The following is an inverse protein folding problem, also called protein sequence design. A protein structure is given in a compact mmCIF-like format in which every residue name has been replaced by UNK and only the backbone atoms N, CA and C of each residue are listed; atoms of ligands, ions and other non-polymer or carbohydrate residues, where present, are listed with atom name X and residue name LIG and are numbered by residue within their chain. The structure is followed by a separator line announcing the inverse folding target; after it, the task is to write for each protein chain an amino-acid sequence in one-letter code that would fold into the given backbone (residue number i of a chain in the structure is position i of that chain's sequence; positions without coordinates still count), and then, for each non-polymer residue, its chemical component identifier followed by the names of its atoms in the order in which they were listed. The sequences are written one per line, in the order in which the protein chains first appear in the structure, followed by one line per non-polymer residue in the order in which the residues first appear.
data_IF_376327292357
#
_entry.id   IF_376327292357
#
_cell.length_a   1.000
_cell.length_b   1.000
_cell.length_c   1.000
_cell.angle_alpha   90.00
_cell.angle_beta   90.00
_cell.angle_gamma   90.00
#
_symmetry.space_group_name_H-M   'P 1'
#
loop_
_entity.id
_entity.type
_entity.pdbx_description
1 polymer ?
#
# COMPACT_ATOMS: atom_id res chain seq x y z
N UNK A 1 -31.04 -38.19 7.14
CA UNK A 1 -32.04 -37.42 6.47
C UNK A 1 -31.41 -36.92 4.96
N UNK A 2 -31.79 -36.98 3.72
CA UNK A 2 -31.21 -37.09 2.55
C UNK A 2 -30.87 -35.59 1.69
N UNK A 3 -30.60 -34.84 1.72
CA UNK A 3 -29.94 -33.36 1.73
C UNK A 3 -30.72 -33.18 -0.43
N UNK A 4 -31.17 -34.49 -0.24
CA UNK A 4 -31.35 -34.58 -2.09
C UNK A 4 -32.92 -33.80 -2.22
N UNK A 5 -34.03 -34.35 -0.98
CA UNK A 5 -35.19 -34.36 -0.89
C UNK A 5 -35.66 -32.85 -0.55
N UNK A 6 -34.45 -32.21 0.57
CA UNK A 6 -34.95 -30.72 0.71
C UNK A 6 -34.59 -29.70 -0.55
N UNK A 7 -33.66 -30.15 -1.27
CA UNK A 7 -33.46 -29.39 -2.64
C UNK A 7 -34.45 -29.37 -3.73
N UNK A 8 -35.13 -30.33 -3.67
CA UNK A 8 -36.49 -30.48 -4.54
C UNK A 8 -37.65 -29.93 -4.37
N UNK A 9 -37.98 -29.95 -2.84
CA UNK A 9 -38.59 -28.98 -2.02
C UNK A 9 -38.29 -27.55 -2.76
N UNK A 10 -37.10 -26.73 -2.63
CA UNK A 10 -37.00 -25.81 -1.93
C UNK A 10 -37.45 -25.30 -4.08
N UNK A 11 -36.82 -25.74 -4.86
CA UNK A 11 -37.41 -25.73 -6.36
C UNK A 11 -38.70 -26.11 -6.55
N UNK A 12 -39.27 -26.41 -6.17
CA UNK A 12 -40.81 -26.59 -6.61
C UNK A 12 -41.82 -25.52 -5.99
N UNK A 13 -40.69 -24.67 -5.10
CA UNK A 13 -42.65 -23.39 -3.98
C UNK A 13 -42.50 -22.41 -4.65
N UNK A 14 -41.12 -21.62 -5.42
CA UNK A 14 -41.46 -20.64 -6.17
C UNK A 14 -41.62 -20.00 -6.95
N UNK A 15 -42.65 -20.58 -7.44
CA UNK A 15 -43.40 -20.45 -9.45
C UNK A 15 -44.52 -18.89 -8.34
N UNK A 16 -43.92 -17.28 -9.01
CA UNK A 16 -44.31 -16.33 -8.70
C UNK A 16 -44.16 -16.04 -7.55
N UNK A 17 -43.38 -15.05 -7.33
CA UNK A 17 -42.87 -13.57 -6.61
C UNK A 17 -42.18 -13.00 -8.03
N UNK A 18 -43.32 -12.13 -8.57
CA UNK A 18 -42.63 -11.25 -9.16
C UNK A 18 -41.60 -10.44 -8.98
N UNK A 19 -40.78 -10.37 -9.40
CA UNK A 19 -39.24 -9.86 -8.80
C UNK A 19 -39.52 -8.44 -8.89
N UNK A 20 -39.99 -7.66 -9.89
CA UNK A 20 -40.95 -6.11 -10.05
C UNK A 20 -41.39 -6.11 -8.24
N UNK A 21 -42.59 -7.28 -7.91
CA UNK A 21 -43.29 -6.56 -6.26
C UNK A 21 -42.27 -6.75 -5.24
N UNK A 22 -41.42 -7.17 -5.22
CA UNK A 22 -40.54 -7.49 -4.16
C UNK A 22 -39.25 -5.78 -4.51
N UNK A 23 -39.20 -5.89 -5.81
CA UNK A 23 -38.27 -4.64 -5.51
C UNK A 23 -39.08 -3.22 -5.38
N UNK A 24 -40.53 -2.86 -5.59
CA UNK A 24 -41.29 -2.02 -5.31
C UNK A 24 -41.64 -1.72 -3.89
N UNK A 25 -41.98 -3.51 -3.55
CA UNK A 25 -42.18 -3.65 -1.71
C UNK A 25 -40.49 -2.98 -0.95
N UNK A 26 -39.59 -3.51 -1.64
CA UNK A 26 -38.68 -3.12 -1.17
C UNK A 26 -37.78 -2.05 -1.97
N UNK A 27 -37.90 -1.23 -2.17
CA UNK A 27 -37.07 -0.40 -3.18
C UNK A 27 -35.64 -0.48 -2.25
N UNK A 28 -34.41 -0.81 -2.91
CA UNK A 28 -33.75 -0.95 -2.99
C UNK A 28 -32.93 0.53 -2.33
N UNK A 29 -33.01 1.15 -1.08
CA UNK A 29 -31.68 2.20 -0.50
C UNK A 29 -31.31 2.53 -1.70
N UNK A 30 -31.52 3.76 -1.98
CA UNK A 30 -30.29 3.91 -3.12
C UNK A 30 -28.80 3.82 -2.40
N UNK A 31 -28.50 3.35 -3.14
CA UNK A 31 -26.69 3.40 -2.66
C UNK A 31 -26.29 4.89 -3.31
N UNK A 32 -26.73 5.80 -1.71
CA UNK A 32 -26.05 7.15 -1.70
C UNK A 32 -24.47 6.07 -1.33
N UNK A 33 -24.08 6.69 -3.31
CA UNK A 33 -22.34 6.40 -3.27
C UNK A 33 -22.24 7.98 -2.32
N UNK A 34 -21.63 7.13 -0.78
CA UNK A 34 -20.81 8.21 0.03
C UNK A 34 -19.61 8.69 -0.89
N UNK A 35 -20.28 9.64 -1.57
CA UNK A 35 -19.33 10.69 -2.24
C UNK A 35 -18.64 11.41 -1.45
N UNK A 36 -17.54 11.13 -1.03
CA UNK A 36 -16.67 11.62 -0.03
C UNK A 36 -16.82 13.35 -0.48
N UNK A 37 -17.48 13.94 0.50
CA UNK A 37 -17.52 15.86 -0.08
C UNK A 37 -15.81 15.95 -0.52
N UNK A 38 -16.44 16.73 -1.61
CA UNK A 38 -15.33 16.92 -2.58
C UNK A 38 -13.90 17.65 -1.52
N UNK A 39 -13.98 18.35 -0.59
CA UNK A 39 -13.42 19.28 0.35
C UNK A 39 -11.90 18.13 0.94
N UNK A 40 -12.80 16.74 1.26
CA UNK A 40 -12.09 15.63 2.28
C UNK A 40 -10.89 15.02 0.83
N UNK A 41 -11.57 15.13 -0.33
CA UNK A 41 -10.54 14.90 -1.32
C UNK A 41 -9.72 15.36 -1.78
N UNK A 42 -9.49 16.88 -1.67
CA UNK A 42 -9.07 18.23 -2.18
C UNK A 42 -7.69 18.05 -0.68
N UNK A 43 -8.14 18.08 0.23
CA UNK A 43 -7.31 17.93 1.56
C UNK A 43 -6.62 16.54 1.02
N UNK A 44 -6.78 15.64 0.71
CA UNK A 44 -5.96 14.11 0.82
C UNK A 44 -4.76 14.51 -0.31
N UNK A 45 -5.54 15.41 -1.85
CA UNK A 45 -4.42 15.40 -2.36
C UNK A 45 -3.27 16.63 -1.94
N UNK A 46 -3.93 17.38 -1.46
CA UNK A 46 -2.70 18.67 -1.01
C UNK A 46 -2.05 17.84 0.17
N UNK A 47 -2.46 17.19 0.95
CA UNK A 47 -1.45 16.18 1.91
C UNK A 47 -0.39 15.40 1.27
N UNK A 48 -0.47 14.54 0.23
CA UNK A 48 -0.08 13.79 -0.60
C UNK A 48 0.97 14.69 -1.51
N UNK A 49 0.69 15.87 -1.91
CA UNK A 49 2.12 16.57 -2.26
C UNK A 49 2.58 17.05 -1.60
N UNK A 50 2.70 17.83 -0.56
CA UNK A 50 2.87 17.33 0.40
C UNK A 50 4.00 16.81 1.20
N UNK A 51 3.29 15.59 1.45
CA UNK A 51 4.59 14.60 1.79
C UNK A 51 5.53 13.97 0.51
N UNK A 52 4.92 14.64 -0.68
CA UNK A 52 6.17 14.27 -1.47
C UNK A 52 7.52 15.07 -1.65
N UNK A 53 7.06 16.62 -1.25
CA UNK A 53 7.79 17.96 -1.36
C UNK A 53 8.71 17.84 0.30
N UNK A 54 8.16 17.07 1.15
CA UNK A 54 9.17 16.59 2.60
C UNK A 54 10.11 16.49 1.92
N UNK A 55 11.46 17.71 2.56
CA UNK A 55 13.16 16.41 2.50
C UNK A 55 12.83 15.19 3.78
N UNK A 56 13.47 14.03 3.30
CA UNK A 56 13.59 12.64 3.86
C UNK A 56 14.20 13.49 5.86
N UNK A 57 13.38 12.91 6.40
CA UNK A 57 13.35 13.48 7.87
C UNK A 57 14.38 12.10 8.34
N UNK A 58 14.70 10.98 8.22
CA UNK A 58 15.97 10.03 8.17
C UNK A 58 16.09 9.45 7.50
N UNK A 59 17.67 8.91 7.69
CA UNK A 59 18.20 8.15 6.22
C UNK A 59 18.54 6.77 6.57
N UNK A 60 18.60 5.45 5.88
CA UNK A 60 19.36 4.61 6.06
C UNK A 60 20.38 3.84 5.00
N UNK A 61 21.77 3.95 5.32
CA UNK A 61 22.53 3.67 4.29
C UNK A 61 22.78 2.10 4.58
N UNK A 62 22.63 1.57 3.37
CA UNK A 62 22.43 -0.21 3.07
C UNK A 62 23.61 -0.36 2.16
N UNK A 63 24.41 0.78 2.11
CA UNK A 63 25.72 0.49 0.98
C UNK A 63 26.69 -0.93 1.61
N UNK A 64 27.21 -1.61 0.72
CA UNK A 64 27.98 -3.04 1.10
C UNK A 64 27.01 -4.13 2.34
N UNK A 65 26.30 -3.58 2.82
CA UNK A 65 24.99 -5.08 3.38
C UNK A 65 24.97 -6.02 2.74
N UNK A 66 25.34 -7.40 3.41
CA UNK A 66 24.43 -8.31 3.11
C UNK A 66 23.19 -8.12 2.79
N UNK A 67 22.31 -8.96 1.62
CA UNK A 67 21.04 -9.00 1.54
C UNK A 67 20.15 -9.11 2.55
N UNK A 68 20.63 -9.99 3.59
CA UNK A 68 19.20 -10.59 4.52
C UNK A 68 19.80 -9.46 5.79
N UNK A 69 20.58 -9.20 6.35
CA UNK A 69 21.41 -8.14 6.93
C UNK A 69 21.10 -6.54 6.77
N UNK A 70 21.20 -6.28 5.10
CA UNK A 70 20.08 -5.50 5.07
C UNK A 70 18.99 -4.77 4.98
N UNK A 71 17.63 -6.28 4.95
CA UNK A 71 16.26 -6.34 4.79
C UNK A 71 15.99 -6.18 6.74
N UNK A 72 17.13 -6.80 7.14
CA UNK A 72 16.78 -6.96 8.77
C UNK A 72 16.90 -5.28 9.83
N UNK A 73 17.92 -4.64 8.80
CA UNK A 73 18.09 -3.09 9.19
C UNK A 73 17.61 -2.05 8.85
N UNK A 74 16.46 -2.63 7.30
CA UNK A 74 15.65 -1.96 7.09
C UNK A 74 14.14 -2.43 7.77
N UNK A 75 13.80 -3.20 8.30
CA UNK A 75 12.99 -2.96 8.97
C UNK A 75 13.11 -2.47 10.40
N UNK A 76 14.25 -2.91 11.42
CA UNK A 76 14.22 -1.95 12.31
C UNK A 76 13.52 -0.58 12.21
N UNK A 77 14.66 -0.05 11.01
CA UNK A 77 14.42 1.60 10.90
C UNK A 77 13.10 2.22 10.33
N UNK A 78 12.14 0.83 9.54
CA UNK A 78 10.66 1.60 9.56
C UNK A 78 9.80 1.71 10.44
N UNK A 79 10.08 0.45 11.24
CA UNK A 79 9.09 0.65 12.47
C UNK A 79 9.89 1.76 13.40
N UNK A 80 10.61 1.69 13.18
CA UNK A 80 11.10 3.16 14.72
C UNK A 80 11.05 4.38 14.24
N UNK A 81 10.99 4.23 12.37
CA UNK A 81 11.26 5.66 12.40
C UNK A 81 9.76 6.10 12.08
N UNK A 82 8.20 5.55 11.86
CA UNK A 82 7.24 5.28 12.13
C UNK A 82 7.02 5.66 13.78
N UNK A 83 7.65 4.98 14.92
CA UNK A 83 7.06 5.08 16.05
C UNK A 83 7.37 6.40 16.44
N UNK A 84 8.95 6.94 15.65
CA UNK A 84 9.01 8.38 15.81
C UNK A 84 8.32 9.68 15.23
N UNK A 85 7.25 8.87 14.71
CA UNK A 85 6.48 10.01 13.83
C UNK A 85 7.12 10.94 12.79
N UNK A 86 8.06 10.16 11.86
CA UNK A 86 8.42 10.75 10.72
C UNK A 86 7.52 10.13 9.75
N UNK A 87 7.63 11.08 8.72
CA UNK A 87 6.87 11.07 7.01
C UNK A 87 7.55 10.64 6.14
N UNK A 88 8.51 11.05 5.80
CA UNK A 88 9.51 10.22 4.79
C UNK A 88 10.66 10.89 5.40
N UNK A 89 11.49 9.33 4.69
CA UNK A 89 12.34 8.97 4.89
C UNK A 89 13.41 8.38 3.76
N UNK A 90 14.95 8.41 3.26
CA UNK A 90 15.37 7.94 2.25
C UNK A 90 16.62 6.87 3.16
N UNK A 91 16.75 5.90 2.03
CA UNK A 91 17.19 4.52 1.88
C UNK A 91 18.02 4.69 0.59
N UNK A 92 19.71 4.02 0.97
CA UNK A 92 20.25 4.31 0.42
C UNK A 92 21.18 2.97 0.24
N UNK A 93 20.27 1.82 -0.72
CA UNK A 93 20.84 0.52 -1.28
C UNK A 93 22.19 0.42 -1.46
N UNK A 94 22.58 1.32 -2.19
CA UNK A 94 23.36 1.58 -3.16
C UNK A 94 23.45 1.49 -4.68
N UNK A 95 24.43 1.59 -5.23
CA UNK A 95 24.07 1.64 -6.94
C UNK A 95 23.94 0.40 -7.85
N UNK A 96 24.93 -0.62 -6.82
CA UNK A 96 24.98 -1.88 -7.70
C UNK A 96 26.20 -2.33 -8.32
N UNK A 97 26.96 -0.96 -8.45
CA UNK A 97 27.82 -0.49 -10.04
C UNK A 97 28.93 -1.68 -9.78
N UNK A 98 29.69 -2.24 -8.73
CA UNK A 98 30.37 -2.96 -7.89
C UNK A 98 30.19 -4.57 -7.82
N UNK A 99 28.77 -4.53 -7.80
CA UNK A 99 28.08 -6.25 -7.55
C UNK A 99 28.25 -7.12 -8.53
N UNK A 100 28.90 -8.05 -8.88
CA UNK A 100 28.92 -9.07 -9.67
C UNK A 100 27.89 -9.40 -10.21
N UNK A 101 26.73 -9.52 -9.60
CA UNK A 101 25.56 -9.88 -9.89
C UNK A 101 24.21 -8.88 -9.66
N UNK A 102 24.76 -7.50 -10.33
CA UNK A 102 23.86 -6.11 -10.46
C UNK A 102 23.56 -5.79 -9.46
N UNK A 103 22.28 -4.63 -9.03
CA UNK A 103 21.69 -4.27 -8.16
C UNK A 103 20.99 -4.91 -6.77
N UNK A 104 21.44 -6.32 -6.50
CA UNK A 104 20.59 -6.78 -5.75
C UNK A 104 19.87 -6.52 -4.75
N UNK A 105 20.98 -5.82 -4.00
CA UNK A 105 20.28 -4.65 -2.78
C UNK A 105 18.80 -3.81 -3.03
N UNK A 106 18.91 -3.09 -4.13
CA UNK A 106 17.80 -2.33 -4.82
C UNK A 106 16.49 -2.93 -4.96
N UNK A 107 16.62 -4.30 -5.60
CA UNK A 107 15.61 -5.15 -5.36
C UNK A 107 14.79 -5.22 -4.16
N UNK A 108 15.79 -6.20 -3.62
CA UNK A 108 15.36 -6.64 -2.36
C UNK A 108 14.71 -5.29 -1.42
N UNK A 109 15.34 -4.11 -1.28
CA UNK A 109 14.75 -3.24 -0.60
C UNK A 109 13.14 -2.63 -1.32
N UNK A 110 13.23 -2.55 -2.59
CA UNK A 110 12.00 -2.29 -3.31
C UNK A 110 11.16 -3.37 -3.06
N UNK A 111 11.57 -4.69 -3.11
CA UNK A 111 10.09 -5.88 -2.47
C UNK A 111 9.58 -5.74 -1.19
N UNK A 112 10.39 -4.91 -0.48
CA UNK A 112 10.12 -5.40 0.89
C UNK A 112 9.32 -4.02 1.23
N UNK A 113 9.49 -2.89 0.53
CA UNK A 113 8.65 -1.73 0.79
C UNK A 113 7.39 -2.08 -0.12
N UNK A 114 7.10 -2.84 -0.80
CA UNK A 114 5.76 -2.96 -1.85
C UNK A 114 5.22 -3.94 -0.43
N UNK A 115 5.76 -5.09 0.48
CA UNK A 115 5.18 -6.21 1.31
C UNK A 115 4.66 -5.35 2.12
N UNK A 116 5.42 -4.08 2.89
CA UNK A 116 4.99 -3.30 4.15
C UNK A 116 4.30 -2.86 4.01
N UNK A 117 3.31 -3.02 5.06
CA UNK A 117 2.30 -2.14 5.08
C UNK A 117 2.31 -0.72 5.86
N UNK A 118 3.50 -0.72 6.56
CA UNK A 118 3.87 0.62 7.40
C UNK A 118 4.41 1.78 6.19
N UNK A 119 4.55 1.11 4.77
CA UNK A 119 4.91 1.86 3.71
C UNK A 119 4.10 2.59 2.98
N UNK A 120 4.01 3.50 2.30
CA UNK A 120 3.39 4.18 1.78
C UNK A 120 3.52 4.62 -0.19
N UNK A 121 3.68 5.60 -0.72
CA UNK A 121 4.27 5.99 -1.70
C UNK A 121 6.20 5.76 -1.25
N UNK A 122 6.44 5.71 -2.46
CA UNK A 122 7.98 5.58 -2.29
C UNK A 122 8.39 5.58 -3.90
N UNK A 123 10.01 6.20 -4.28
CA UNK A 123 10.52 6.05 -5.60
C UNK A 123 12.00 6.73 -5.31
N UNK A 124 12.57 6.45 -6.80
CA UNK A 124 13.87 7.10 -6.77
C UNK A 124 14.08 8.69 -6.18
N UNK A 125 14.96 8.74 -5.30
CA UNK A 125 15.46 10.12 -4.78
C UNK A 125 15.92 10.90 -5.75
N UNK A 126 15.51 12.26 -5.18
CA UNK A 126 16.23 13.55 -5.82
C UNK A 126 17.49 13.60 -6.01
N UNK A 127 18.45 14.53 -7.18
CA UNK A 127 19.77 14.55 -7.40
C UNK A 127 20.42 14.59 -6.34
N UNK A 128 19.87 15.66 -5.53
CA UNK A 128 20.77 16.03 -4.10
C UNK A 128 20.56 14.74 -3.22
N UNK A 129 19.72 13.73 -2.77
CA UNK A 129 19.72 13.08 -2.24
C UNK A 129 20.27 11.30 -2.73
N UNK A 130 21.25 11.59 -3.82
CA UNK A 130 21.68 10.65 -4.71
C UNK A 130 21.11 9.79 -6.04
N UNK A 131 19.82 10.32 -6.05
CA UNK A 131 19.34 10.37 -7.40
C UNK A 131 19.32 8.88 -7.49
N UNK A 132 19.00 8.04 -8.55
CA UNK A 132 18.81 6.86 -8.81
C UNK A 132 19.55 5.64 -8.08
N UNK A 133 20.50 6.03 -7.20
CA UNK A 133 21.19 5.13 -5.89
C UNK A 133 20.44 5.07 -4.71
N UNK A 134 19.48 6.26 -4.27
CA UNK A 134 18.56 6.21 -3.18
C UNK A 134 17.01 5.80 -3.86
N UNK A 135 16.42 5.68 -2.53
CA UNK A 135 14.82 5.89 -2.67
C UNK A 135 14.65 6.27 -1.50
N UNK A 136 13.32 7.30 -1.53
CA UNK A 136 12.51 8.02 -0.53
C UNK A 136 11.74 7.33 -0.69
N UNK A 137 10.95 7.22 0.93
CA UNK A 137 9.50 6.41 1.17
C UNK A 137 8.94 7.14 1.84
N UNK A 138 7.44 7.32 1.74
CA UNK A 138 6.30 8.07 2.64
C UNK A 138 5.80 7.00 3.46
N UNK A 139 5.85 7.40 4.69
CA UNK A 139 5.31 6.31 6.03
C UNK A 139 3.95 6.34 5.84
N UNK A 140 3.22 5.31 6.70
CA UNK A 140 1.74 5.54 7.47
C UNK A 140 1.53 5.33 8.36
#
# INVERSE_FOLDING_TARGET
MDFGKILEEWENKDKKRNFNDLLNKYPPKKAEKETEPADSRKKAIRRREYLRKLKPQRTLDLHGFKKDDAIAALNSFIIESRQLGFKKVLIIPGKGIHSKNGPVLRNAVIKYLEQNRLTGEFGPAEREYGGKGAVWVILR
#
